data_IF_582739175850
#
_entry.id   IF_582739175850
#
_cell.length_a   1.000
_cell.length_b   1.000
_cell.length_c   1.000
_cell.angle_alpha   90.00
_cell.angle_beta   90.00
_cell.angle_gamma   90.00
#
_symmetry.space_group_name_H-M   'P 1'
#
loop_
_entity.id
_entity.type
_entity.pdbx_description
1 polymer ?
#
# COMPACT_ATOMS: atom_id res chain seq x y z
N UNK A 1 -4.18 -12.57 -38.08
CA UNK A 1 -5.60 -11.78 -36.75
C UNK A 1 -5.00 -10.82 -35.69
N UNK A 2 -5.46 -10.00 -36.09
CA UNK A 2 -4.91 -8.83 -34.83
C UNK A 2 -5.69 -8.92 -34.31
N UNK A 3 -5.07 -8.91 -33.37
CA UNK A 3 -5.11 -8.55 -31.59
C UNK A 3 -5.89 -6.96 -31.23
N UNK A 4 -7.10 -6.67 -31.38
CA UNK A 4 -7.16 -5.26 -30.84
C UNK A 4 -6.69 -4.89 -29.30
N UNK A 5 -5.65 -4.31 -29.37
CA UNK A 5 -5.23 -3.57 -27.65
C UNK A 5 -6.64 -2.95 -27.77
N UNK A 6 -7.14 -3.85 -25.95
CA UNK A 6 -8.24 -2.63 -25.20
C UNK A 6 -7.13 -1.49 -24.95
N UNK A 7 -7.71 -0.82 -24.78
CA UNK A 7 -7.24 0.70 -24.51
C UNK A 7 -7.06 0.99 -22.60
N UNK A 8 -5.75 1.37 -22.37
CA UNK A 8 -5.06 1.40 -21.06
C UNK A 8 -6.09 2.38 -20.44
N UNK A 9 -5.89 2.58 -19.09
CA UNK A 9 -6.75 3.22 -18.30
C UNK A 9 -6.83 5.05 -18.51
N UNK A 10 -5.30 5.19 -18.79
CA UNK A 10 -5.31 6.42 -19.34
C UNK A 10 -5.97 7.34 -20.61
N UNK A 11 -6.57 5.95 -21.43
CA UNK A 11 -7.41 6.90 -22.43
C UNK A 11 -8.30 6.85 -21.84
N UNK A 12 -9.13 6.10 -21.11
CA UNK A 12 -10.72 6.52 -20.53
C UNK A 12 -10.63 7.96 -20.09
N UNK A 13 -9.51 8.80 -19.34
CA UNK A 13 -10.01 9.82 -18.67
C UNK A 13 -10.12 11.07 -19.42
N UNK A 14 -9.53 10.95 -20.91
CA UNK A 14 -9.67 11.57 -21.82
C UNK A 14 -10.63 12.23 -23.05
N UNK A 15 -12.23 10.91 -22.31
CA UNK A 15 -12.83 10.47 -23.52
C UNK A 15 -14.24 11.02 -22.93
N UNK A 16 -14.78 12.05 -21.60
CA UNK A 16 -15.73 11.85 -20.78
C UNK A 16 -15.77 13.67 -20.38
N UNK A 17 -14.88 14.41 -21.17
CA UNK A 17 -15.50 15.91 -21.56
C UNK A 17 -15.93 16.74 -23.00
N UNK A 18 -17.11 16.11 -22.86
CA UNK A 18 -18.04 17.17 -23.89
C UNK A 18 -19.52 16.53 -23.95
N UNK A 19 -20.16 17.24 -23.33
CA UNK A 19 -21.85 17.20 -23.70
C UNK A 19 -22.85 17.01 -22.65
N UNK A 20 -23.51 17.40 -21.73
CA UNK A 20 -24.74 18.15 -22.04
C UNK A 20 -25.79 18.13 -21.29
N UNK A 21 -26.23 19.34 -20.37
CA UNK A 21 -27.35 19.46 -19.57
C UNK A 21 -28.88 19.37 -20.61
N UNK A 22 -29.41 19.14 -19.54
CA UNK A 22 -31.08 19.21 -19.77
C UNK A 22 -31.87 18.46 -18.47
N UNK A 23 -31.89 19.86 -17.63
CA UNK A 23 -33.25 20.03 -16.98
C UNK A 23 -34.55 19.29 -17.01
N UNK A 24 -34.83 19.38 -15.38
CA UNK A 24 -36.30 19.70 -15.00
C UNK A 24 -37.51 18.86 -15.03
N UNK A 25 -37.80 18.93 -13.64
CA UNK A 25 -39.30 18.77 -13.36
C UNK A 25 -39.35 17.07 -12.76
N UNK A 26 -40.15 17.43 -11.68
CA UNK A 26 -41.07 17.68 -10.89
C UNK A 26 -42.10 17.05 -10.47
N UNK A 27 -42.46 16.81 -9.45
CA UNK A 27 -44.08 16.56 -8.45
C UNK A 27 -44.08 15.62 -7.59
N UNK A 28 -44.42 15.56 -6.41
CA UNK A 28 -45.10 16.17 -4.94
C UNK A 28 -46.23 15.40 -5.54
N UNK A 29 -46.54 14.31 -4.56
CA UNK A 29 -47.58 14.38 -3.76
C UNK A 29 -48.14 13.23 -3.16
N UNK A 30 -48.23 12.43 -1.82
CA UNK A 30 -49.72 11.70 -1.75
C UNK A 30 -49.56 11.33 -0.68
N UNK A 31 -49.69 11.52 0.84
CA UNK A 31 -50.60 11.14 1.85
C UNK A 31 -50.88 9.91 1.98
N UNK A 32 -51.12 8.58 2.96
CA UNK A 32 -52.12 7.51 3.04
C UNK A 32 -51.47 6.92 4.22
N UNK A 33 -51.97 6.38 5.51
CA UNK A 33 -51.81 5.95 6.41
C UNK A 33 -53.38 4.68 6.29
N UNK A 34 -52.75 3.22 7.28
CA UNK A 34 -53.84 2.23 6.72
C UNK A 34 -52.95 1.39 8.13
N UNK A 35 -53.37 1.22 9.10
CA UNK A 35 -53.88 0.52 10.24
C UNK A 35 -54.10 -0.62 10.20
N UNK A 36 -53.43 -2.08 9.82
CA UNK A 36 -54.70 -3.50 9.89
C UNK A 36 -53.85 -4.36 10.35
N UNK A 37 -54.07 -4.98 11.78
CA UNK A 37 -53.75 -5.83 12.81
C UNK A 37 -54.30 -7.32 11.52
N UNK A 38 -54.16 -8.37 11.55
CA UNK A 38 -54.52 -9.76 11.05
C UNK A 38 -53.79 -11.12 11.66
N UNK A 39 -54.12 -11.61 12.51
CA UNK A 39 -53.43 -12.95 12.62
C UNK A 39 -53.97 -14.00 11.82
N UNK A 40 -53.38 -15.01 11.31
CA UNK A 40 -53.59 -16.30 10.54
C UNK A 40 -52.70 -17.00 10.38
N UNK A 41 -52.74 -18.03 11.40
CA UNK A 41 -52.05 -19.22 11.20
C UNK A 41 -52.04 -19.92 9.95
N UNK A 42 -51.17 -20.92 9.37
CA UNK A 42 -51.50 -21.51 8.40
C UNK A 42 -50.27 -22.14 7.82
N UNK A 43 -49.42 -23.45 8.13
CA UNK A 43 -48.54 -24.28 7.66
C UNK A 43 -48.83 -24.50 6.02
N UNK A 44 -47.67 -24.93 5.75
CA UNK A 44 -47.55 -25.29 4.45
C UNK A 44 -45.99 -25.46 3.92
N UNK A 45 -45.02 -27.05 3.91
CA UNK A 45 -43.98 -27.20 3.06
C UNK A 45 -43.93 -26.96 1.72
N UNK A 46 -43.26 -25.61 1.49
CA UNK A 46 -43.04 -25.31 0.27
C UNK A 46 -41.14 -25.35 0.22
N UNK A 47 -40.62 -26.68 -0.48
CA UNK A 47 -39.40 -26.42 -1.04
C UNK A 47 -39.10 -25.66 -1.65
N UNK A 48 -38.38 -24.62 -1.27
CA UNK A 48 -37.85 -23.21 -1.89
C UNK A 48 -36.43 -23.24 -2.34
N UNK A 49 -36.42 -24.04 -3.42
CA UNK A 49 -34.92 -23.83 -3.79
C UNK A 49 -34.51 -21.58 -3.75
N UNK A 50 -33.65 -21.96 -2.71
CA UNK A 50 -32.63 -20.45 -2.32
C UNK A 50 -31.82 -20.47 -3.30
N UNK A 51 -32.60 -20.01 -4.53
CA UNK A 51 -31.29 -18.59 -4.79
C UNK A 51 -30.69 -17.67 -4.35
N UNK A 52 -29.51 -17.94 -3.55
CA UNK A 52 -28.69 -17.44 -2.31
C UNK A 52 -28.38 -16.50 -3.73
N UNK A 53 -28.63 -15.50 -4.00
CA UNK A 53 -28.20 -13.88 -4.12
C UNK A 53 -26.96 -14.15 -3.00
N UNK A 54 -25.74 -14.70 -3.06
CA UNK A 54 -24.03 -14.52 -2.77
C UNK A 54 -24.34 -13.09 -2.40
N UNK A 55 -24.43 -12.42 -1.84
CA UNK A 55 -23.50 -11.28 -1.38
C UNK A 55 -22.10 -11.49 -1.39
N UNK A 56 -21.26 -11.14 -2.35
CA UNK A 56 -19.74 -11.66 -2.48
C UNK A 56 -19.20 -11.02 -0.91
N UNK A 57 -18.32 -11.53 -0.51
CA UNK A 57 -17.79 -11.06 1.07
C UNK A 57 -16.82 -10.16 0.49
N UNK A 58 -17.23 -8.97 0.93
CA UNK A 58 -15.83 -7.48 1.18
C UNK A 58 -15.08 -7.77 1.50
N UNK A 59 -13.95 -7.90 1.03
CA UNK A 59 -12.42 -7.77 2.02
C UNK A 59 -11.97 -6.69 2.11
N UNK A 60 -12.05 -6.59 3.56
CA UNK A 60 -11.64 -4.62 3.97
C UNK A 60 -9.94 -4.98 3.78
N UNK A 61 -9.30 -4.18 3.34
CA UNK A 61 -8.22 -4.21 3.52
C UNK A 61 -7.21 -2.77 3.99
N UNK A 62 -6.53 -2.85 5.05
CA UNK A 62 -5.89 -1.97 5.39
C UNK A 62 -4.50 -1.54 5.30
N UNK A 63 -4.67 -0.13 5.11
CA UNK A 63 -3.28 0.61 4.18
C UNK A 63 -3.22 1.80 5.54
N UNK A 64 -1.50 2.21 5.13
CA UNK A 64 -1.32 3.57 5.42
C UNK A 64 -1.29 4.31 4.17
N UNK A 65 -2.22 5.31 3.82
CA UNK A 65 -2.18 6.22 2.94
C UNK A 65 -2.12 7.35 3.33
N UNK A 66 -1.27 8.19 2.41
CA UNK A 66 -0.87 7.67 1.11
C UNK A 66 1.20 7.59 1.63
N UNK A 67 1.23 6.12 0.67
CA UNK A 67 2.47 5.72 0.59
C UNK A 67 3.49 5.96 -1.15
N UNK A 68 2.77 6.27 -1.73
CA UNK A 68 3.07 6.26 -3.59
C UNK A 68 4.61 6.09 -3.55
N UNK A 69 4.84 5.40 -4.68
CA UNK A 69 3.98 4.84 -5.58
C UNK A 69 2.97 3.47 -5.36
N UNK A 70 2.96 3.06 -3.92
CA UNK A 70 1.98 1.53 -3.81
C UNK A 70 0.69 1.77 -3.24
N UNK A 71 0.09 2.93 -2.67
CA UNK A 71 -0.94 3.08 -2.25
C UNK A 71 -1.36 5.16 -1.27
N UNK A 72 -1.76 5.81 -2.82
CA UNK A 72 -2.05 6.43 -2.57
C UNK A 72 -3.05 7.04 -3.23
N UNK A 73 -3.55 9.08 -3.23
CA UNK A 73 -4.76 9.38 -3.97
C UNK A 73 -4.34 10.62 -4.80
N UNK A 74 -4.98 10.21 -5.89
CA UNK A 74 -4.53 11.49 -6.92
C UNK A 74 -5.48 12.92 -6.89
N UNK A 75 -5.20 13.73 -7.46
CA UNK A 75 -5.78 14.63 -7.43
C UNK A 75 -7.69 15.09 -7.21
N UNK A 76 -7.95 13.79 -7.89
CA UNK A 76 -9.52 13.51 -7.92
C UNK A 76 -10.04 12.60 -7.07
N UNK A 77 -8.95 12.52 -5.80
CA UNK A 77 -9.46 11.46 -4.69
C UNK A 77 -9.58 10.23 -4.88
N UNK A 78 -9.21 9.76 -5.97
CA UNK A 78 -9.07 8.11 -6.51
C UNK A 78 -8.04 7.70 -5.69
N UNK A 79 -8.05 6.19 -5.39
CA UNK A 79 -7.31 5.56 -4.65
C UNK A 79 -6.38 4.98 -5.97
N UNK A 80 -5.10 4.99 -5.91
CA UNK A 80 -4.14 4.08 -6.90
C UNK A 80 -2.57 3.72 -6.18
N UNK A 81 -2.23 2.84 -7.04
CA UNK A 81 -1.25 2.39 -6.93
C UNK A 81 -0.60 0.89 -6.83
N UNK A 82 0.27 0.60 -6.58
CA UNK A 82 0.61 -0.80 -6.96
C UNK A 82 -0.03 -1.49 -6.23
N UNK A 83 0.03 -1.54 -5.00
CA UNK A 83 -0.44 -2.75 -3.88
C UNK A 83 -2.20 -2.27 -4.25
N UNK A 84 -2.74 -1.21 -4.75
CA UNK A 84 -4.10 -0.92 -5.35
C UNK A 84 -4.54 -2.56 -6.87
N UNK A 85 -3.56 -2.31 -7.35
CA UNK A 85 -3.52 -3.18 -8.38
C UNK A 85 -3.12 -4.54 -8.77
N UNK A 86 -2.54 -4.78 -7.52
CA UNK A 86 -2.41 -6.05 -7.40
C UNK A 86 -3.60 -6.39 -6.34
N UNK A 87 -3.89 -5.78 -5.40
CA UNK A 87 -5.20 -5.96 -4.50
C UNK A 87 -6.22 -6.55 -5.96
N UNK A 88 -6.66 -5.73 -6.83
CA UNK A 88 -7.42 -5.82 -8.19
C UNK A 88 -7.32 -7.31 -8.59
N UNK A 89 -6.03 -7.20 -9.24
CA UNK A 89 -5.72 -8.29 -9.85
C UNK A 89 -5.75 -9.98 -8.78
N UNK A 90 -5.76 -9.49 -7.56
CA UNK A 90 -5.39 -11.20 -6.36
C UNK A 90 -7.07 -11.09 -6.00
N UNK A 91 -7.86 -10.03 -5.41
CA UNK A 91 -8.85 -10.38 -4.80
C UNK A 91 -10.23 -10.17 -5.82
N UNK A 92 -10.27 -9.31 -6.96
CA UNK A 92 -11.15 -9.12 -7.70
C UNK A 92 -11.30 -9.75 -8.99
N UNK A 93 -10.08 -10.00 -9.69
CA UNK A 93 -9.66 -10.80 -11.07
C UNK A 93 -9.72 -12.46 -10.78
N UNK A 94 -8.83 -12.53 -9.57
CA UNK A 94 -8.44 -14.13 -9.13
C UNK A 94 -9.32 -14.93 -8.77
N UNK A 95 -9.78 -14.19 -7.16
CA UNK A 95 -10.49 -15.06 -6.21
C UNK A 95 -12.47 -14.47 -6.19
N UNK A 96 -12.24 -13.54 -7.26
CA UNK A 96 -13.91 -12.99 -7.26
C UNK A 96 -14.92 -12.06 -6.60
N UNK A 97 -13.64 -11.76 -5.55
CA UNK A 97 -14.06 -11.51 -4.29
C UNK A 97 -14.39 -9.21 -4.87
N UNK A 98 -15.24 -8.89 -3.86
CA UNK A 98 -15.09 -7.27 -3.39
C UNK A 98 -13.92 -6.97 -2.85
N UNK A 99 -13.31 -5.63 -2.88
CA UNK A 99 -12.40 -5.71 -1.48
C UNK A 99 -12.65 -3.48 -1.66
N UNK A 100 -12.28 -3.56 -0.39
CA UNK A 100 -12.17 -1.90 -0.49
C UNK A 100 -10.82 -1.56 0.77
N UNK A 101 -10.13 -0.89 0.91
CA UNK A 101 -9.37 -0.17 1.10
C UNK A 101 -9.41 1.09 2.38
N UNK A 102 -9.29 0.73 3.93
CA UNK A 102 -9.70 1.34 4.95
C UNK A 102 -8.08 2.09 5.56
N UNK A 103 -8.06 2.73 5.57
CA UNK A 103 -7.21 3.78 5.75
C UNK A 103 -6.63 3.65 7.40
N UNK A 104 -5.64 3.46 7.49
CA UNK A 104 -4.69 3.18 9.08
C UNK A 104 -3.98 3.46 9.23
N UNK A 105 -3.22 4.31 10.71
CA UNK A 105 -2.16 4.54 10.53
C UNK A 105 -1.23 3.18 10.76
N UNK A 106 0.54 3.57 10.25
CA UNK A 106 1.11 2.20 10.12
C UNK A 106 1.09 1.52 11.32
N UNK A 107 1.83 2.58 12.54
CA UNK A 107 2.05 1.75 13.75
C UNK A 107 1.21 1.44 14.48
N UNK A 108 -0.14 1.20 13.94
CA UNK A 108 -1.07 0.76 14.87
C UNK A 108 -1.91 -0.48 13.78
N UNK A 109 -1.45 -0.79 12.24
CA UNK A 109 -2.41 -1.05 11.72
C UNK A 109 -1.78 -2.88 12.38
N UNK A 110 -1.21 -3.43 12.48
CA UNK A 110 -0.96 -4.70 12.79
C UNK A 110 -1.71 -5.04 13.96
N UNK A 111 -2.10 -3.88 14.93
CA UNK A 111 -3.15 -3.97 16.26
C UNK A 111 -4.47 -4.31 16.17
N UNK A 112 -5.00 -3.24 14.53
CA UNK A 112 -6.09 -2.91 13.87
C UNK A 112 -6.67 -4.26 13.12
N UNK A 113 -5.74 -5.04 12.38
CA UNK A 113 -5.66 -6.27 12.05
C UNK A 113 -5.94 -7.29 13.05
N UNK A 114 -5.28 -7.95 13.99
CA UNK A 114 -6.02 -8.54 14.71
C UNK A 114 -7.00 -8.59 16.05
N UNK A 115 -7.61 -6.88 15.93
CA UNK A 115 -8.61 -6.41 16.60
C UNK A 115 -9.56 -7.06 15.59
N UNK A 116 -9.74 -7.42 14.41
CA UNK A 116 -10.45 -7.56 13.16
C UNK A 116 -11.34 -6.33 12.40
N UNK A 117 -10.68 -5.05 12.47
CA UNK A 117 -11.51 -4.28 12.07
C UNK A 117 -10.84 -4.15 10.14
N UNK A 118 -10.13 -4.84 9.76
CA UNK A 118 -9.99 -5.23 8.48
C UNK A 118 -9.42 -6.34 8.17
N UNK A 119 -9.45 -8.00 7.44
CA UNK A 119 -9.06 -8.93 6.85
C UNK A 119 -7.44 -8.98 6.86
N UNK A 120 -7.46 -8.26 6.03
CA UNK A 120 -5.18 -8.29 5.44
C UNK A 120 -5.25 -6.92 5.80
N UNK A 121 -3.63 -6.86 5.64
CA UNK A 121 -2.87 -5.31 5.34
C UNK A 121 -2.28 -5.57 4.43
N UNK A 122 -2.58 -4.32 2.98
CA UNK A 122 -1.44 -4.43 2.25
C UNK A 122 -1.06 -3.01 2.38
N UNK A 123 0.17 -2.43 2.38
CA UNK A 123 0.87 -1.34 2.66
C UNK A 123 2.57 -1.61 2.36
N UNK A 124 2.53 -1.75 1.63
CA UNK A 124 4.20 -1.98 1.69
C UNK A 124 4.91 -3.03 2.61
N UNK A 125 4.18 -3.86 3.31
CA UNK A 125 4.24 -4.42 4.76
C UNK A 125 5.55 -5.05 4.51
N UNK A 126 6.60 -4.77 5.05
CA UNK A 126 7.64 -5.87 4.93
C UNK A 126 7.61 -6.86 5.80
N UNK A 127 8.25 -8.06 5.35
CA UNK A 127 7.63 -9.37 6.24
C UNK A 127 9.46 -9.86 7.07
N UNK A 128 8.93 -9.51 8.55
CA UNK A 128 10.41 -9.70 9.31
C UNK A 128 9.67 -10.68 10.09
N UNK A 129 10.81 -10.74 10.91
CA UNK A 129 10.79 -11.60 12.48
C UNK A 129 9.59 -11.36 13.28
N UNK A 130 9.80 -9.84 13.73
CA UNK A 130 8.63 -8.91 14.67
C UNK A 130 7.65 -9.30 14.60
N UNK A 131 7.39 -8.96 13.48
CA UNK A 131 5.57 -9.18 12.51
C UNK A 131 4.99 -10.72 12.49
N UNK A 132 5.81 -11.55 12.09
CA UNK A 132 5.76 -12.41 12.15
C UNK A 132 5.21 -13.32 13.49
N UNK A 133 5.71 -12.92 14.36
CA UNK A 133 4.85 -13.21 15.65
C UNK A 133 3.84 -13.29 16.23
N UNK A 134 3.34 -11.90 15.23
CA UNK A 134 1.92 -11.27 15.53
C UNK A 134 0.78 -11.65 14.35
N UNK A 135 1.28 -11.77 13.34
CA UNK A 135 0.94 -11.92 11.76
C UNK A 135 1.47 -12.67 10.71
N UNK A 136 1.01 -13.69 10.09
CA UNK A 136 1.23 -14.61 9.24
C UNK A 136 1.62 -13.65 7.99
N UNK A 137 2.13 -13.93 7.16
CA UNK A 137 2.31 -13.20 5.70
C UNK A 137 1.96 -13.93 4.65
N UNK A 138 1.67 -13.63 3.35
CA UNK A 138 1.55 -14.41 1.77
C UNK A 138 3.11 -13.96 1.54
N UNK A 139 3.30 -14.97 0.39
CA UNK A 139 4.55 -15.37 -0.01
C UNK A 139 4.67 -13.94 -0.65
N UNK A 140 6.15 -13.49 -0.30
CA UNK A 140 6.82 -12.22 -1.08
C UNK A 140 5.99 -11.64 -2.37
N UNK A 141 5.71 -9.94 -2.53
CA UNK A 141 5.22 -9.84 -4.00
C UNK A 141 6.05 -8.94 -4.24
N UNK A 142 7.14 -8.04 -3.22
CA UNK A 142 7.49 -7.00 -3.79
C UNK A 142 9.34 -7.09 -3.17
N UNK A 143 10.10 -6.73 -3.80
CA UNK A 143 11.30 -6.66 -2.71
C UNK A 143 12.29 -4.81 -3.53
N UNK A 144 11.97 -4.79 -1.83
CA UNK A 144 12.84 -3.23 -1.71
C UNK A 144 14.57 -3.18 -0.90
N UNK A 145 14.50 -1.76 -0.53
CA UNK A 145 15.43 -1.52 0.16
C UNK A 145 15.58 -0.77 1.16
N UNK A 146 15.67 -0.21 2.24
CA UNK A 146 15.68 1.03 3.55
C UNK A 146 17.14 1.52 2.82
N UNK A 147 16.63 2.85 2.19
CA UNK A 147 17.47 3.51 2.02
C UNK A 147 17.86 5.07 2.57
N UNK A 148 18.64 5.91 2.35
CA UNK A 148 19.11 7.16 2.99
C UNK A 148 18.78 8.54 1.89
N UNK A 149 17.65 9.66 2.27
CA UNK A 149 17.50 10.59 1.13
C UNK A 149 18.43 11.62 2.05
N UNK A 150 19.05 12.59 1.87
CA UNK A 150 19.42 13.98 1.90
C UNK A 150 18.96 15.28 0.64
N UNK A 151 19.86 16.25 1.64
CA UNK A 151 19.30 17.63 0.51
C UNK A 151 21.15 17.79 0.04
N UNK A 152 20.84 17.78 -0.91
CA UNK A 152 22.66 18.24 -2.57
C UNK A 152 23.02 19.12 -2.09
N UNK A 153 24.27 19.24 -1.94
CA UNK A 153 25.06 19.93 -1.03
C UNK A 153 24.77 20.02 0.82
N UNK A 154 24.32 19.40 1.13
CA UNK A 154 24.37 19.57 2.62
C UNK A 154 25.29 19.01 3.55
N UNK A 155 25.26 18.68 4.77
CA UNK A 155 26.59 17.80 5.35
C UNK A 155 26.56 16.61 5.60
N UNK A 156 25.44 15.76 5.01
CA UNK A 156 25.84 14.60 4.84
C UNK A 156 26.09 14.36 3.50
N UNK A 157 27.38 13.79 3.38
CA UNK A 157 28.15 13.08 1.78
C UNK A 157 28.02 11.76 1.69
N UNK A 158 28.63 10.61 2.90
CA UNK A 158 28.70 9.72 2.98
C UNK A 158 28.72 9.34 4.16
N UNK A 159 27.89 7.78 4.49
CA UNK A 159 27.31 7.15 5.60
C UNK A 159 27.84 7.47 7.16
N UNK A 160 29.49 7.87 7.29
CA UNK A 160 29.74 8.38 8.62
C UNK A 160 29.38 9.29 9.07
N UNK A 161 28.91 10.62 7.96
CA UNK A 161 28.65 11.87 7.67
C UNK A 161 26.82 11.34 9.12
N UNK A 162 26.27 10.47 8.93
CA UNK A 162 25.47 10.30 10.06
C UNK A 162 25.32 10.23 11.18
N UNK A 163 27.02 10.27 11.50
CA UNK A 163 27.19 10.29 12.63
C UNK A 163 26.93 11.60 13.51
N UNK A 164 25.88 12.03 14.47
CA UNK A 164 25.65 13.22 15.15
C UNK A 164 24.08 13.91 14.53
N UNK A 165 24.07 13.22 13.10
CA UNK A 165 22.73 13.65 12.34
C UNK A 165 22.10 13.79 13.32
N UNK A 166 20.72 14.42 12.54
CA UNK A 166 19.18 14.20 13.27
C UNK A 166 18.76 13.40 11.73
N UNK A 167 18.09 11.96 12.12
CA UNK A 167 17.40 11.17 10.49
C UNK A 167 15.86 11.70 11.29
N UNK A 168 15.04 11.84 10.13
CA UNK A 168 13.67 11.35 10.16
C UNK A 168 13.12 10.01 9.64
N UNK A 169 11.89 9.29 10.20
CA UNK A 169 11.65 7.98 9.63
C UNK A 169 10.05 8.31 10.00
N UNK A 170 9.16 7.09 9.18
CA UNK A 170 8.04 7.00 9.66
C UNK A 170 7.90 6.06 10.71
N UNK A 171 6.88 6.12 11.61
CA UNK A 171 7.41 5.33 13.08
C UNK A 171 6.87 3.70 12.66
N UNK A 172 7.30 2.85 13.23
CA UNK A 172 7.09 1.66 13.60
C UNK A 172 7.40 0.63 12.26
N UNK A 173 8.18 1.49 10.97
CA UNK A 173 8.58 0.65 10.03
C UNK A 173 9.90 0.21 10.32
N UNK A 174 10.45 -0.24 9.01
CA UNK A 174 11.44 -1.01 9.04
C UNK A 174 12.24 0.00 8.80
N UNK A 175 12.53 0.97 8.38
CA UNK A 175 13.23 2.36 8.31
C UNK A 175 13.19 3.24 9.53
N UNK A 176 12.37 3.23 10.49
CA UNK A 176 12.81 3.66 11.70
C UNK A 176 13.89 2.32 12.52
N UNK A 177 13.80 1.08 12.25
CA UNK A 177 14.79 0.04 12.80
C UNK A 177 16.06 0.46 12.46
N UNK A 178 15.92 0.64 11.29
CA UNK A 178 17.23 0.54 10.29
C UNK A 178 17.88 2.12 10.90
N UNK A 179 16.95 2.85 11.23
CA UNK A 179 18.36 3.90 11.98
C UNK A 179 18.31 3.66 13.45
N UNK A 180 17.48 2.84 13.91
CA UNK A 180 18.03 2.18 15.99
C UNK A 180 19.24 1.49 15.48
N UNK A 181 19.58 0.85 14.26
CA UNK A 181 20.79 -0.22 14.06
C UNK A 181 21.86 0.64 14.32
N UNK A 182 21.84 1.67 12.99
CA UNK A 182 22.27 2.90 12.79
C UNK A 182 22.70 3.77 14.07
N UNK A 183 22.09 4.16 15.21
CA UNK A 183 22.35 4.69 16.27
C UNK A 183 22.96 3.90 16.91
N UNK A 184 22.86 2.76 17.43
CA UNK A 184 23.72 1.63 18.18
C UNK A 184 24.95 1.62 17.09
N UNK A 185 25.07 1.51 16.55
CA UNK A 185 26.79 1.41 15.64
C UNK A 185 27.63 2.70 15.87
N UNK A 186 27.09 3.73 16.03
CA UNK A 186 27.00 4.93 16.42
C UNK A 186 27.26 5.31 18.07
N UNK A 187 27.45 4.06 18.84
CA UNK A 187 27.15 4.16 20.47
C UNK A 187 26.40 5.32 20.81
N UNK A 188 25.20 5.49 20.36
CA UNK A 188 23.99 6.37 20.18
C UNK A 188 24.23 8.13 19.93
N UNK A 189 25.23 8.08 19.06
CA UNK A 189 25.18 9.34 18.58
C UNK A 189 24.74 9.30 17.08
N UNK A 190 23.28 9.35 17.34
CA UNK A 190 22.49 9.81 16.08
C UNK A 190 21.14 10.16 16.55
N UNK A 191 20.50 11.13 16.32
CA UNK A 191 18.87 11.96 16.63
C UNK A 191 18.33 11.13 15.70
N UNK A 192 16.47 10.12 16.22
CA UNK A 192 16.16 9.87 15.79
C UNK A 192 14.64 10.40 15.63
N UNK A 193 14.14 11.18 15.08
CA UNK A 193 12.83 11.81 14.72
C UNK A 193 11.87 11.22 13.90
N UNK A 194 10.65 11.30 14.67
CA UNK A 194 9.72 9.38 14.30
C UNK A 194 8.10 10.33 13.96
N UNK A 195 7.75 9.97 12.45
CA UNK A 195 6.70 10.89 12.05
C UNK A 195 5.66 9.71 11.96
N UNK A 196 4.16 10.35 11.83
CA UNK A 196 3.09 9.08 11.91
C UNK A 196 2.91 8.99 10.50
N UNK A 197 3.63 9.58 9.88
CA UNK A 197 3.49 9.15 8.18
C UNK A 197 5.05 9.79 7.38
N UNK A 198 5.52 9.20 6.29
CA UNK A 198 6.54 9.30 5.59
C UNK A 198 6.62 10.88 5.24
N UNK A 199 5.38 11.25 4.65
CA UNK A 199 5.96 12.51 4.18
C UNK A 199 5.63 13.62 5.61
N UNK A 200 5.39 13.44 6.30
CA UNK A 200 5.80 14.20 7.32
C UNK A 200 7.76 14.53 7.88
N UNK A 201 8.27 13.17 7.25
CA UNK A 201 9.53 13.04 7.12
C UNK A 201 10.51 13.94 6.53
N UNK A 202 9.76 13.74 5.08
CA UNK A 202 9.85 14.66 3.94
C UNK A 202 9.90 16.16 3.95
N UNK A 203 8.99 16.26 4.34
CA UNK A 203 8.88 18.13 5.02
C UNK A 203 9.49 18.79 5.57
N UNK A 204 10.19 17.58 6.87
CA UNK A 204 10.99 17.63 7.90
C UNK A 204 12.43 17.65 6.90
N UNK A 205 12.76 17.37 6.29
CA UNK A 205 13.85 17.17 5.42
C UNK A 205 14.18 18.43 4.72
N UNK A 206 13.23 19.04 3.97
CA UNK A 206 13.00 20.22 3.09
C UNK A 206 13.05 21.40 3.70
N UNK A 207 12.44 21.02 5.62
CA UNK A 207 12.18 22.34 6.12
C UNK A 207 13.89 22.30 6.86
N UNK A 208 14.89 21.72 7.18
CA UNK A 208 16.38 21.51 7.49
C UNK A 208 16.01 21.24 9.01
N UNK A 209 14.95 20.27 9.06
CA UNK A 209 14.74 19.45 11.00
C UNK A 209 15.31 18.57 10.91
N UNK A 210 15.59 18.16 9.73
CA UNK A 210 16.23 16.52 9.73
C UNK A 210 17.18 16.84 8.70
N UNK A 211 18.51 15.76 9.15
CA UNK A 211 19.56 16.12 8.16
C UNK A 211 19.10 14.92 7.16
N UNK A 212 18.40 13.79 7.12
CA UNK A 212 18.06 12.31 6.49
C UNK A 212 16.87 11.78 6.82
N UNK A 213 16.39 11.26 5.80
CA UNK A 213 15.28 10.56 5.29
C UNK A 213 15.14 9.25 5.54
N UNK A 214 15.07 7.71 6.34
CA UNK A 214 15.25 6.32 5.90
C UNK A 214 13.78 6.16 5.75
N UNK A 215 14.27 5.64 4.11
CA UNK A 215 12.69 4.79 3.62
C UNK A 215 13.17 4.02 2.77
N UNK A 216 12.15 3.41 2.24
CA UNK A 216 12.07 2.44 1.27
C UNK A 216 12.70 3.00 -0.07
N UNK A 217 13.45 2.76 -0.98
CA UNK A 217 13.84 3.27 -2.50
C UNK A 217 12.83 3.77 -3.51
N UNK A 218 12.08 2.92 -3.56
CA UNK A 218 10.90 2.98 -4.54
C UNK A 218 10.04 4.54 -4.10
N UNK A 219 9.55 4.67 -2.66
CA UNK A 219 8.75 5.58 -2.69
C UNK A 219 9.96 7.08 -2.18
N UNK A 220 11.38 6.79 -1.21
CA UNK A 220 12.08 7.99 -1.87
C UNK A 220 12.57 8.13 -2.79
N UNK A 221 12.46 7.26 -4.36
CA UNK A 221 13.03 7.96 -5.83
C UNK A 221 11.74 8.77 -5.91
N UNK A 222 10.54 8.46 -5.69
CA UNK A 222 9.44 9.06 -5.85
C UNK A 222 9.28 10.55 -6.28
N UNK A 223 9.53 10.73 -4.41
CA UNK A 223 10.04 11.78 -3.67
C UNK A 223 11.38 12.35 -4.43
N UNK A 224 12.18 12.06 -4.39
CA UNK A 224 13.56 12.91 -5.01
C UNK A 224 13.11 13.09 -6.63
N UNK A 225 12.26 12.24 -7.47
CA UNK A 225 12.15 12.69 -8.61
C UNK A 225 11.06 14.15 -8.65
N UNK A 226 10.14 14.23 -7.88
CA UNK A 226 9.13 15.45 -8.01
C UNK A 226 10.25 16.57 -7.09
N UNK A 227 11.01 16.65 -6.70
CA UNK A 227 11.79 17.54 -5.55
C UNK A 227 13.27 17.73 -5.73
N UNK A 228 13.32 18.93 -6.43
CA UNK A 228 14.58 19.45 -6.64
C UNK A 228 15.44 19.28 -5.45
N UNK A 229 16.57 19.13 -6.01
CA UNK A 229 17.71 19.36 -5.01
C UNK A 229 17.32 18.07 -3.38
N UNK A 230 16.56 17.49 -3.31
CA UNK A 230 16.94 15.99 -3.00
C UNK A 230 17.42 14.88 -3.62
N UNK A 231 18.47 13.93 -2.91
CA UNK A 231 19.16 12.95 -3.91
C UNK A 231 19.40 11.63 -2.66
N UNK A 232 19.50 10.52 -3.41
CA UNK A 232 20.48 9.59 -2.22
C UNK A 232 21.90 9.61 -1.78
N UNK A 233 21.74 9.58 -0.90
CA UNK A 233 23.04 9.22 -0.25
C UNK A 233 23.74 7.81 -0.59
N UNK A 234 25.16 8.32 -1.41
CA UNK A 234 25.76 7.55 -2.38
C UNK A 234 26.56 6.47 -1.48
N UNK A 235 26.96 5.66 -1.80
CA UNK A 235 27.78 4.82 -1.16
C UNK A 235 27.44 3.17 -1.12
N UNK A 236 28.28 2.01 -0.83
CA UNK A 236 28.05 0.59 -1.01
C UNK A 236 27.10 0.86 0.15
N UNK A 237 26.10 -0.46 -0.10
CA UNK A 237 25.35 -1.23 1.08
C UNK A 237 25.43 -2.47 1.11
N UNK A 238 24.01 -3.17 1.99
CA UNK A 238 23.90 -4.39 1.58
C UNK A 238 23.83 -4.96 0.49
N UNK A 239 23.21 -4.08 -0.32
CA UNK A 239 23.01 -4.66 -1.92
C UNK A 239 24.03 -4.73 -2.57
N UNK A 240 25.03 -3.93 -2.47
CA UNK A 240 26.21 -3.75 -3.50
C UNK A 240 27.34 -4.95 -3.70
N UNK A 241 26.73 -6.08 -3.53
CA UNK A 241 27.76 -7.33 -3.95
C UNK A 241 26.82 -8.09 -4.96
N UNK A 242 25.07 -7.59 -5.43
CA UNK A 242 24.07 -7.50 -6.39
C UNK A 242 24.69 -7.30 -7.60
N UNK A 243 24.39 -8.19 -8.59
CA UNK A 243 24.11 -8.35 -10.00
C UNK A 243 23.32 -6.78 -10.09
N UNK A 244 22.61 -6.32 -9.81
CA UNK A 244 21.93 -5.38 -9.86
C UNK A 244 21.74 -4.28 -8.68
N UNK A 245 22.72 -3.81 -8.07
CA UNK A 245 23.44 -3.14 -7.06
C UNK A 245 22.99 -1.67 -7.76
N UNK A 246 22.21 -0.95 -6.93
CA UNK A 246 21.88 0.14 -6.68
C UNK A 246 23.27 1.11 -6.76
N UNK A 247 23.26 2.51 -7.31
CA UNK A 247 24.42 3.61 -6.67
C UNK A 247 24.49 4.13 -5.30
N UNK A 248 23.01 3.51 -4.85
CA UNK A 248 22.90 4.37 -3.47
C UNK A 248 23.47 3.24 -2.23
N UNK A 249 23.87 3.97 -1.37
CA UNK A 249 23.22 3.77 0.03
C UNK A 249 22.44 2.47 0.31
N UNK A 250 22.53 1.48 0.29
CA UNK A 250 21.33 0.59 1.02
C UNK A 250 21.48 -0.29 2.42
N UNK A 251 20.98 0.32 3.23
CA UNK A 251 21.20 -0.36 4.58
C UNK A 251 20.45 -1.58 4.89
N UNK A 252 19.18 -2.37 4.10
CA UNK A 252 18.68 -3.43 4.43
C UNK A 252 18.26 -3.98 3.20
N UNK A 253 17.67 -5.38 2.69
CA UNK A 253 17.04 -5.62 1.64
C UNK A 253 15.88 -6.35 2.34
N UNK A 254 15.03 -5.96 1.76
CA UNK A 254 13.30 -6.25 2.29
C UNK A 254 12.23 -6.54 1.22
N UNK A 255 11.52 -7.69 1.48
CA UNK A 255 10.11 -8.23 0.72
C UNK A 255 9.20 -8.03 1.69
N UNK A 256 8.10 -6.96 0.90
CA UNK A 256 6.59 -7.75 1.28
C UNK A 256 5.93 -8.09 0.88
N UNK A 257 4.79 -8.52 1.96
CA UNK A 257 3.73 -9.28 2.31
C UNK A 257 2.88 -8.96 2.14
N UNK A 258 1.20 -9.62 1.73
CA UNK A 258 -0.04 -9.44 2.23
C UNK A 258 0.26 -9.92 3.66
N UNK A 259 -0.60 -9.21 4.26
CA UNK A 259 -0.45 -9.93 5.86
C UNK A 259 -1.89 -9.98 6.64
N UNK A 260 -2.09 -11.30 7.24
CA UNK A 260 -2.99 -11.74 7.79
C UNK A 260 -2.77 -12.41 9.08
N UNK A 261 -4.63 -12.41 9.64
CA UNK A 261 -4.10 -13.05 11.24
C UNK A 261 -3.31 -14.35 11.11
N UNK A 262 -3.33 -14.96 11.88
CA UNK A 262 -2.72 -15.93 12.05
C UNK A 262 -3.66 -17.55 12.26
N UNK A 263 -4.93 -17.17 12.31
CA UNK A 263 -6.05 -18.39 12.05
C UNK A 263 -6.44 -18.32 10.85
N UNK A 264 -6.16 -16.97 10.01
CA UNK A 264 -6.66 -17.17 8.30
C UNK A 264 -5.95 -17.67 7.31
N UNK A 265 -5.26 -18.89 7.61
CA UNK A 265 -4.12 -20.09 6.91
C UNK A 265 -5.00 -20.22 5.77
N UNK A 266 -6.22 -20.84 5.20
CA UNK A 266 -7.11 -21.28 4.26
C UNK A 266 -7.04 -19.66 3.44
N UNK A 267 -7.77 -18.75 3.88
CA UNK A 267 -7.41 -17.66 2.92
C UNK A 267 -6.07 -16.87 2.20
N UNK A 268 -5.49 -17.25 3.10
CA UNK A 268 -3.42 -16.63 2.91
C UNK A 268 -3.29 -17.64 1.62
N UNK A 269 -3.60 -19.49 1.72
CA UNK A 269 -3.09 -20.11 1.08
C UNK A 269 -4.16 -19.77 -0.52
N UNK A 270 -5.46 -19.44 -0.44
CA UNK A 270 -5.98 -18.75 -1.70
C UNK A 270 -5.51 -17.43 -2.21
N UNK A 271 -4.83 -16.77 -1.54
CA UNK A 271 -4.34 -15.64 -1.95
C UNK A 271 -2.78 -15.82 -2.42
N UNK A 272 -1.75 -17.08 -1.79
CA UNK A 272 -1.15 -17.65 -2.43
C UNK A 272 -1.08 -17.80 -3.72
N UNK A 273 -2.03 -18.85 -4.01
CA UNK A 273 -2.10 -19.41 -5.26
C UNK A 273 -2.77 -18.29 -6.59
N UNK A 274 -3.34 -17.15 -5.74
CA UNK A 274 -4.02 -16.20 -6.91
C UNK A 274 -2.59 -15.47 -7.11
N UNK A 275 -1.81 -14.81 -6.02
CA UNK A 275 -0.72 -13.89 -6.20
C UNK A 275 0.78 -14.82 -7.34
N UNK A 276 0.43 -16.70 -7.51
CA UNK A 276 1.14 -17.37 -8.27
C UNK A 276 0.81 -17.19 -9.93
N UNK A 277 -0.97 -17.38 -9.67
CA UNK A 277 -1.35 -17.19 -10.58
C UNK A 277 -1.27 -15.63 -12.06
N UNK A 278 -1.23 -14.71 -11.27
CA UNK A 278 -0.74 -13.62 -11.93
C UNK A 278 0.71 -13.68 -12.18
N UNK A 279 1.77 -13.79 -11.54
CA UNK A 279 2.81 -14.34 -11.96
C UNK A 279 3.21 -14.63 -13.17
N UNK A 280 2.59 -16.35 -13.13
CA UNK A 280 2.17 -17.47 -13.99
C UNK A 280 1.49 -16.37 -15.58
N UNK A 281 0.66 -15.78 -15.76
CA UNK A 281 -0.05 -15.60 -16.98
C UNK A 281 0.58 -14.03 -17.02
N UNK A 282 1.47 -13.08 -16.37
CA UNK A 282 2.06 -11.84 -16.83
C UNK A 282 1.63 -10.51 -16.41
N UNK A 283 0.41 -11.11 -15.64
CA UNK A 283 -0.30 -9.93 -14.84
C UNK A 283 1.03 -9.02 -14.15
N UNK A 284 1.38 -9.66 -13.05
CA UNK A 284 2.13 -8.88 -12.56
C UNK A 284 3.72 -8.42 -13.00
N UNK A 285 3.75 -8.67 -13.71
CA UNK A 285 4.72 -8.30 -15.06
C UNK A 285 4.27 -6.78 -15.20
N UNK A 286 2.95 -6.98 -15.94
CA UNK A 286 2.43 -5.70 -16.72
C UNK A 286 2.07 -4.57 -15.57
N UNK A 287 1.50 -4.87 -14.05
CA UNK A 287 1.88 -4.27 -13.17
C UNK A 287 2.17 -3.13 -12.77
N UNK A 288 3.77 -4.21 -12.79
CA UNK A 288 5.19 -3.69 -12.46
C UNK A 288 5.68 -2.90 -13.04
N UNK A 289 5.10 -3.20 -14.43
CA UNK A 289 6.34 -2.44 -15.23
C UNK A 289 5.11 -1.01 -15.44
N UNK A 290 4.24 -0.90 -14.87
CA UNK A 290 3.54 0.58 -14.66
C UNK A 290 4.19 1.11 -13.90
N UNK A 291 4.51 1.09 -12.51
CA UNK A 291 5.05 1.62 -11.62
C UNK A 291 6.17 1.67 -12.12
N UNK A 292 7.11 0.50 -12.06
CA UNK A 292 8.67 0.63 -11.77
C UNK A 292 9.61 0.67 -12.71
N UNK A 293 9.21 0.51 -14.19
CA UNK A 293 9.79 0.21 -15.10
C UNK A 293 10.57 1.83 -15.66
N UNK A 294 11.97 2.03 -16.13
CA UNK A 294 12.52 3.09 -16.08
C UNK A 294 11.84 3.50 -17.96
#
# INVERSE_FOLDING_TARGET
>A
MTRERTPNRRQYLTALGAGGAAALAGCMGGNGGGNGNGNGNGGGDGNGDGNGDGESETIVIGSDIPYEPFEYRNEAGELLGFDVDIAEAVFADQLGLDYEFEQTGFDGIIASLNNANFRVIMSAMTINETRAEQVDFSDPYFTAYQTVLVLEGGDIAERADLQGATVGVQRGTTGEAAAEDLQSEFDGDLEIQSYDQITGAFDALLNNQVSAVINDNTVSADFAAETDGVVFLEGDGVAADRDDAPDYLTLTIEEYGIAFRQDDDEFREEVNDALAAIREDGTYDEIYDEYFAA
#
